data_IF_502077855829
#
_entry.id   IF_502077855829
#
_cell.length_a   1.000
_cell.length_b   1.000
_cell.length_c   1.000
_cell.angle_alpha   90.00
_cell.angle_beta   90.00
_cell.angle_gamma   90.00
#
_symmetry.space_group_name_H-M   'P 1'
#
loop_
_entity.id
_entity.type
_entity.pdbx_description
1 polymer ?
#
# COMPACT_ATOMS: atom_id res chain seq x y z
N UNK A 1 10.85 -30.70 -35.01
CA UNK A 1 11.78 -30.23 -36.58
C UNK A 1 11.09 -29.05 -36.62
N UNK A 2 11.78 -28.37 -37.71
CA UNK A 2 11.23 -26.45 -37.98
C UNK A 2 11.28 -25.25 -36.43
N UNK A 3 13.02 -25.06 -36.83
CA UNK A 3 12.92 -23.41 -36.22
C UNK A 3 12.58 -23.11 -36.84
N UNK A 4 11.80 -21.85 -36.28
CA UNK A 4 11.44 -20.84 -37.72
C UNK A 4 11.40 -19.54 -36.96
N UNK A 5 12.82 -18.97 -36.41
CA UNK A 5 13.13 -17.96 -35.36
C UNK A 5 14.33 -16.95 -35.91
N UNK A 6 14.61 -17.64 -37.34
CA UNK A 6 15.78 -16.35 -38.06
C UNK A 6 15.31 -15.31 -38.51
N UNK A 7 15.24 -14.78 -38.47
CA UNK A 7 15.05 -13.34 -38.45
C UNK A 7 14.33 -12.46 -37.18
N UNK A 8 14.89 -11.38 -36.34
CA UNK A 8 13.96 -10.39 -35.89
C UNK A 8 15.33 -9.70 -35.36
N UNK A 9 15.19 -8.28 -36.47
CA UNK A 9 16.07 -6.94 -36.38
C UNK A 9 15.41 -6.74 -35.20
N UNK A 10 16.88 -5.99 -34.63
CA UNK A 10 17.20 -6.03 -33.24
C UNK A 10 16.09 -4.57 -32.85
N UNK A 11 15.18 -4.51 -32.87
CA UNK A 11 14.56 -3.35 -32.07
C UNK A 11 15.24 -2.40 -30.43
N UNK A 12 15.51 -1.51 -30.80
CA UNK A 12 15.87 -0.98 -29.65
C UNK A 12 15.55 -1.26 -28.48
N UNK A 13 15.92 -1.41 -27.55
CA UNK A 13 15.31 -1.39 -25.64
C UNK A 13 14.74 -0.42 -25.76
N UNK A 14 14.44 0.80 -25.84
CA UNK A 14 14.41 1.98 -25.31
C UNK A 14 13.92 3.19 -26.58
N UNK A 15 13.32 4.51 -26.17
CA UNK A 15 14.11 5.57 -27.44
C UNK A 15 15.24 6.05 -27.14
N UNK A 16 16.32 5.62 -26.70
CA UNK A 16 17.75 5.78 -26.74
C UNK A 16 18.75 5.37 -26.86
N UNK A 17 19.70 5.14 -27.59
CA UNK A 17 21.10 4.35 -27.76
C UNK A 17 21.30 3.66 -26.16
N UNK A 18 21.55 2.40 -26.04
CA UNK A 18 22.16 1.90 -24.77
C UNK A 18 23.61 3.38 -24.64
N UNK A 19 23.89 3.66 -22.99
CA UNK A 19 24.77 4.59 -22.51
C UNK A 19 25.90 3.64 -22.31
N UNK A 20 25.66 2.20 -22.49
CA UNK A 20 26.99 1.39 -22.94
C UNK A 20 26.57 0.08 -23.21
N UNK A 21 27.38 -0.76 -24.15
CA UNK A 21 26.84 -2.22 -24.53
C UNK A 21 28.32 -2.98 -23.99
N UNK A 22 29.19 -2.48 -23.29
CA UNK A 22 30.14 -3.64 -22.74
C UNK A 22 29.58 -4.43 -21.55
N UNK A 23 29.91 -6.09 -22.06
CA UNK A 23 29.96 -6.68 -21.17
C UNK A 23 30.76 -6.25 -19.50
N UNK A 24 29.88 -7.27 -18.27
CA UNK A 24 30.60 -7.40 -16.72
C UNK A 24 32.34 -7.87 -17.16
N UNK A 25 32.84 -7.22 -16.12
CA UNK A 25 34.05 -8.07 -15.98
C UNK A 25 34.25 -8.71 -14.95
N UNK A 26 35.34 -9.79 -15.09
CA UNK A 26 35.59 -10.75 -13.79
C UNK A 26 34.80 -10.30 -12.75
N UNK A 27 35.33 -8.99 -12.22
CA UNK A 27 35.38 -8.45 -11.05
C UNK A 27 33.92 -8.33 -10.73
N UNK A 28 32.90 -7.75 -11.61
CA UNK A 28 31.47 -7.40 -11.88
C UNK A 28 30.37 -8.52 -11.58
N UNK A 29 31.02 -9.86 -11.87
CA UNK A 29 30.08 -11.14 -12.19
C UNK A 29 30.65 -11.38 -10.73
N UNK A 30 32.03 -11.56 -9.64
CA UNK A 30 31.98 -11.90 -8.40
C UNK A 30 30.77 -11.27 -7.95
N UNK A 31 31.29 -9.70 -7.85
CA UNK A 31 30.20 -9.20 -7.21
C UNK A 31 28.47 -9.60 -6.95
N UNK A 32 28.40 -9.78 -8.47
CA UNK A 32 27.06 -10.36 -8.73
C UNK A 32 26.60 -11.73 -7.98
N UNK A 33 27.84 -12.62 -7.80
CA UNK A 33 27.39 -13.65 -7.20
C UNK A 33 27.78 -13.30 -5.49
N UNK A 34 28.15 -12.65 -5.11
CA UNK A 34 27.98 -12.05 -3.91
C UNK A 34 26.51 -11.23 -3.74
N UNK A 35 26.12 -10.59 -4.29
CA UNK A 35 24.53 -9.90 -4.48
C UNK A 35 23.73 -11.19 -4.60
N UNK A 36 23.98 -12.61 -5.40
CA UNK A 36 23.06 -13.18 -5.60
C UNK A 36 22.67 -14.59 -4.31
N UNK A 37 23.72 -14.46 -3.61
CA UNK A 37 23.84 -15.14 -2.19
C UNK A 37 23.63 -14.58 -1.06
N UNK A 38 23.65 -13.14 -1.31
CA UNK A 38 23.02 -12.25 -0.24
C UNK A 38 21.47 -12.13 -0.22
N UNK A 39 20.97 -11.88 -1.35
CA UNK A 39 19.67 -11.95 -1.98
C UNK A 39 19.02 -13.27 -1.45
N UNK A 40 19.26 -14.68 -1.53
CA UNK A 40 18.91 -15.57 -0.91
C UNK A 40 19.12 -15.36 0.45
N UNK A 41 20.32 -15.48 1.29
CA UNK A 41 20.13 -15.41 2.39
C UNK A 41 19.19 -14.52 3.30
N UNK A 42 18.53 -13.04 2.67
CA UNK A 42 17.62 -12.15 3.01
C UNK A 42 16.55 -12.94 2.95
N UNK A 43 16.11 -14.31 2.41
CA UNK A 43 14.69 -14.97 1.92
C UNK A 43 14.04 -14.25 1.45
N UNK A 44 14.13 -13.51 0.34
CA UNK A 44 13.48 -12.39 -0.60
C UNK A 44 13.04 -13.32 -1.43
N UNK A 45 13.13 -15.26 -1.94
CA UNK A 45 12.48 -15.88 -2.93
C UNK A 45 11.59 -17.27 -1.66
N UNK A 46 10.09 -16.96 -2.65
CA UNK A 46 9.71 -17.99 -1.67
C UNK A 46 10.52 -19.25 -1.60
N UNK A 47 9.97 -20.30 -0.72
CA UNK A 47 10.40 -21.91 -0.79
C UNK A 47 9.33 -22.31 -1.85
N UNK A 48 9.61 -23.28 -2.60
CA UNK A 48 9.32 -24.38 -3.31
C UNK A 48 8.12 -25.06 -2.76
N UNK A 49 7.71 -25.13 -1.96
CA UNK A 49 6.31 -25.75 -1.19
C UNK A 49 5.35 -24.40 -1.28
N UNK A 50 5.69 -23.15 -1.14
CA UNK A 50 4.79 -22.18 -1.55
C UNK A 50 4.67 -21.99 -3.09
N UNK A 51 5.85 -22.21 -3.86
CA UNK A 51 5.58 -22.07 -5.44
C UNK A 51 4.41 -22.99 -5.62
N UNK A 52 4.89 -24.27 -5.42
CA UNK A 52 3.89 -24.80 -5.49
C UNK A 52 2.25 -25.16 -4.94
N UNK A 53 1.91 -24.56 -3.85
CA UNK A 53 0.81 -23.67 -3.33
C UNK A 53 0.08 -22.77 -4.43
N UNK A 54 0.69 -21.64 -5.03
CA UNK A 54 0.25 -20.94 -5.55
C UNK A 54 -0.31 -21.15 -6.99
N UNK A 55 0.85 -22.12 -7.62
CA UNK A 55 0.44 -23.25 -9.12
C UNK A 55 -0.75 -23.68 -8.83
N UNK A 56 -1.01 -24.59 -7.50
CA UNK A 56 -2.42 -25.28 -7.40
C UNK A 56 -3.40 -24.16 -7.19
N UNK A 57 -3.48 -23.12 -6.47
CA UNK A 57 -3.87 -21.92 -6.07
C UNK A 57 -4.88 -21.87 -7.55
N UNK A 58 -3.76 -21.18 -8.29
CA UNK A 58 -4.09 -20.54 -10.05
C UNK A 58 -4.79 -21.60 -10.48
N UNK A 59 -3.97 -22.81 -10.62
CA UNK A 59 -5.02 -23.78 -11.70
C UNK A 59 -6.64 -23.76 -11.29
N UNK A 60 -6.22 -24.25 -9.66
CA UNK A 60 -8.13 -24.25 -9.29
C UNK A 60 -8.97 -23.06 -9.60
N UNK A 61 -8.30 -21.92 -9.21
CA UNK A 61 -8.72 -20.82 -9.75
C UNK A 61 -9.42 -20.66 -11.56
N UNK A 62 -8.60 -21.15 -11.79
CA UNK A 62 -8.91 -21.47 -13.82
C UNK A 62 -9.85 -22.06 -14.18
N UNK A 63 -9.87 -23.08 -13.40
CA UNK A 63 -10.95 -24.12 -13.07
C UNK A 63 -12.66 -23.46 -12.93
N UNK A 64 -12.38 -22.79 -11.54
CA UNK A 64 -13.29 -22.26 -11.11
C UNK A 64 -14.28 -21.32 -11.97
N UNK A 65 -13.45 -20.39 -12.86
CA UNK A 65 -13.36 -19.33 -13.67
C UNK A 65 -14.31 -19.99 -14.59
N UNK A 66 -13.60 -21.07 -15.67
CA UNK A 66 -13.96 -21.73 -16.89
C UNK A 66 -15.50 -22.77 -16.26
N UNK A 67 -15.45 -23.18 -15.01
CA UNK A 67 -16.91 -23.51 -14.89
C UNK A 67 -18.00 -22.54 -14.77
N UNK A 68 -17.42 -21.37 -13.92
CA UNK A 68 -18.37 -19.81 -14.04
C UNK A 68 -18.82 -19.98 -15.73
N UNK A 69 -17.83 -19.50 -16.29
CA UNK A 69 -18.66 -19.63 -17.53
C UNK A 69 -19.50 -19.81 -18.32
N UNK A 70 -19.39 -21.14 -18.03
CA UNK A 70 -20.46 -22.35 -18.76
C UNK A 70 -21.53 -22.23 -17.93
N UNK A 71 -21.76 -21.89 -16.70
CA UNK A 71 -23.19 -21.58 -16.47
C UNK A 71 -23.57 -20.29 -16.25
N UNK A 72 -22.63 -19.09 -16.56
CA UNK A 72 -23.55 -17.83 -16.77
C UNK A 72 -24.04 -18.37 -18.13
N UNK A 73 -23.27 -19.10 -19.32
CA UNK A 73 -23.46 -19.47 -20.71
C UNK A 73 -24.92 -20.08 -20.75
N UNK A 74 -25.12 -20.82 -19.97
CA UNK A 74 -26.70 -21.55 -19.96
C UNK A 74 -27.52 -20.30 -19.35
N UNK A 75 -27.41 -19.70 -18.40
CA UNK A 75 -28.30 -19.07 -17.75
C UNK A 75 -28.69 -18.33 -18.59
N UNK A 76 -27.63 -17.90 -19.37
CA UNK A 76 -28.16 -16.60 -21.02
C UNK A 76 -28.85 -17.28 -21.93
N UNK A 77 -29.18 -18.32 -21.49
CA UNK A 77 -29.38 -19.42 -22.94
C UNK A 77 -29.05 -19.65 -23.74
N UNK A 78 -27.77 -19.83 -24.17
CA UNK A 78 -27.31 -19.74 -24.95
C UNK A 78 -26.85 -21.41 -25.23
N UNK A 79 -27.03 -21.52 -26.34
CA UNK A 79 -27.08 -22.88 -26.96
C UNK A 79 -25.67 -23.81 -26.34
N UNK A 80 -26.72 -25.18 -26.23
CA UNK A 80 -25.10 -26.43 -26.15
C UNK A 80 -23.86 -25.86 -26.39
N UNK A 81 -24.02 -25.84 -27.62
CA UNK A 81 -22.79 -26.01 -27.94
C UNK A 81 -22.05 -24.43 -28.16
N UNK A 82 -22.42 -23.66 -27.80
CA UNK A 82 -21.62 -22.55 -27.38
C UNK A 82 -21.54 -22.63 -26.18
N UNK A 83 -22.19 -22.91 -25.06
CA UNK A 83 -22.00 -23.38 -23.68
C UNK A 83 -20.87 -23.85 -23.50
N UNK A 84 -20.56 -25.10 -24.70
CA UNK A 84 -19.44 -26.17 -24.05
C UNK A 84 -18.34 -25.32 -24.76
N UNK A 85 -18.05 -24.44 -25.98
CA UNK A 85 -16.76 -23.65 -25.91
C UNK A 85 -16.44 -22.32 -25.30
N UNK A 86 -17.65 -21.86 -24.34
CA UNK A 86 -17.66 -21.00 -23.44
C UNK A 86 -16.42 -21.10 -22.62
N UNK A 87 -15.35 -20.12 -22.72
CA UNK A 87 -14.14 -20.10 -22.31
C UNK A 87 -13.81 -18.85 -21.83
N UNK A 88 -13.38 -18.74 -20.71
CA UNK A 88 -12.48 -17.52 -19.73
C UNK A 88 -11.04 -17.98 -18.69
N UNK A 89 -10.32 -17.13 -18.96
CA UNK A 89 -8.83 -17.46 -18.65
C UNK A 89 -8.18 -16.52 -17.47
N UNK A 90 -7.92 -17.11 -16.53
CA UNK A 90 -6.72 -16.12 -15.79
C UNK A 90 -5.35 -15.88 -16.04
N UNK A 91 -4.98 -14.15 -15.83
CA UNK A 91 -3.70 -13.70 -16.24
C UNK A 91 -3.10 -12.90 -14.61
N UNK A 92 -2.20 -13.77 -14.64
CA UNK A 92 -1.45 -12.73 -13.37
C UNK A 92 -0.29 -11.78 -14.15
N UNK A 93 -0.65 -10.70 -13.16
CA UNK A 93 -0.03 -9.86 -13.47
C UNK A 93 1.14 -9.29 -12.00
N UNK A 94 1.46 -8.25 -12.06
CA UNK A 94 2.37 -7.31 -10.67
C UNK A 94 3.49 -8.27 -10.41
N UNK A 95 3.38 -8.57 -9.02
CA UNK A 95 4.84 -8.92 -8.06
C UNK A 95 5.61 -9.96 -8.77
N UNK A 96 4.33 -11.22 -8.94
CA UNK A 96 4.43 -12.03 -9.02
C UNK A 96 4.79 -13.17 -10.62
N UNK A 97 3.78 -12.43 -11.11
CA UNK A 97 4.48 -12.33 -13.19
C UNK A 97 5.15 -12.05 -13.34
N UNK A 98 5.77 -10.55 -12.66
CA UNK A 98 7.61 -10.52 -12.88
C UNK A 98 8.31 -11.34 -12.11
N UNK A 99 7.96 -11.87 -11.06
CA UNK A 99 9.23 -13.34 -10.62
C UNK A 99 10.04 -12.63 -9.77
N UNK A 100 9.39 -11.43 -8.90
CA UNK A 100 10.36 -10.63 -7.99
C UNK A 100 9.26 -10.46 -6.66
N UNK A 101 7.84 -11.57 -6.69
CA UNK A 101 7.89 -11.64 -5.18
C UNK A 101 8.41 -12.64 -4.08
N UNK A 102 7.80 -12.34 -2.85
CA UNK A 102 8.62 -12.98 -1.99
C UNK A 102 7.53 -14.07 -1.37
N UNK A 103 8.17 -14.80 0.07
CA UNK A 103 7.42 -15.31 1.00
C UNK A 103 6.12 -14.14 1.36
N UNK A 104 4.78 -14.95 1.53
CA UNK A 104 3.68 -13.89 2.13
C UNK A 104 3.21 -13.26 1.02
N UNK A 105 3.44 -12.75 -0.32
CA UNK A 105 3.08 -11.82 -0.90
C UNK A 105 1.73 -12.34 -1.68
N UNK A 106 1.36 -11.33 -1.96
CA UNK A 106 -0.06 -11.55 -2.70
C UNK A 106 -0.18 -12.02 -4.40
N UNK A 107 -1.29 -12.24 -5.16
CA UNK A 107 -0.83 -12.70 -6.84
C UNK A 107 -1.95 -12.19 -7.24
N UNK A 108 -1.64 -11.13 -7.88
CA UNK A 108 -2.02 -9.82 -8.94
C UNK A 108 -2.41 -10.86 -9.81
N UNK A 109 -4.28 -11.26 -9.94
CA UNK A 109 -5.02 -12.00 -10.96
C UNK A 109 -5.71 -11.35 -11.65
N UNK A 110 -6.52 -11.37 -12.68
CA UNK A 110 -7.13 -10.71 -14.18
C UNK A 110 -7.47 -11.79 -14.61
N UNK A 111 -9.46 -11.46 -14.40
CA UNK A 111 -9.79 -12.52 -15.36
C UNK A 111 -10.44 -12.45 -16.46
N UNK A 112 -10.53 -12.86 -17.66
CA UNK A 112 -10.73 -12.57 -18.65
C UNK A 112 -11.80 -13.42 -19.41
N UNK A 113 -13.38 -13.16 -19.73
CA UNK A 113 -14.04 -13.73 -20.43
C UNK A 113 -15.02 -13.56 -21.50
N UNK A 114 -15.83 -13.87 -22.48
CA UNK A 114 -16.52 -13.17 -23.01
C UNK A 114 -17.04 -11.86 -22.95
N UNK A 115 -17.50 -11.07 -23.46
CA UNK A 115 -18.26 -9.44 -23.66
C UNK A 115 -19.78 -9.96 -23.27
N UNK A 116 -20.92 -10.76 -23.31
CA UNK A 116 -22.03 -11.34 -22.49
C UNK A 116 -22.28 -12.02 -20.94
N UNK A 117 -21.03 -12.36 -20.64
CA UNK A 117 -20.84 -12.37 -19.13
C UNK A 117 -20.18 -10.93 -18.69
N UNK A 118 -21.50 -10.58 -18.00
CA UNK A 118 -21.23 -8.92 -17.24
C UNK A 118 -20.49 -9.49 -15.64
N UNK A 119 -20.11 -8.59 -15.16
CA UNK A 119 -19.90 -8.73 -13.61
C UNK A 119 -21.01 -8.76 -12.88
N UNK A 120 -22.25 -8.14 -13.05
CA UNK A 120 -23.43 -8.76 -12.24
C UNK A 120 -23.14 -10.03 -12.75
N UNK A 121 -23.11 -10.97 -13.16
CA UNK A 121 -22.86 -12.43 -12.86
C UNK A 121 -21.84 -13.10 -12.03
N UNK A 122 -20.67 -12.40 -11.48
CA UNK A 122 -19.84 -12.56 -10.62
C UNK A 122 -20.25 -11.96 -9.52
N UNK A 123 -20.98 -12.26 -8.91
CA UNK A 123 -21.27 -11.51 -7.03
C UNK A 123 -20.10 -11.52 -6.10
N UNK A 124 -19.88 -10.44 -6.12
CA UNK A 124 -18.87 -9.85 -5.06
C UNK A 124 -19.48 -8.60 -4.29
N UNK A 125 -21.18 -7.75 -4.84
CA UNK A 125 -21.39 -6.93 -4.56
C UNK A 125 -20.57 -5.59 -4.86
N UNK A 126 -21.07 -4.28 -4.81
CA UNK A 126 -21.12 -3.91 -6.21
C UNK A 126 -20.25 -2.37 -6.96
N UNK A 127 -20.81 -1.87 -7.67
CA UNK A 127 -22.21 -1.22 -8.48
C UNK A 127 -21.80 -0.56 -9.93
N UNK A 128 -22.24 -0.74 -10.67
CA UNK A 128 -22.25 -0.51 -12.31
C UNK A 128 -21.48 0.48 -12.96
N UNK A 129 -20.91 0.43 -14.36
CA UNK A 129 -21.94 0.41 -15.17
C UNK A 129 -20.81 0.69 -16.75
N UNK A 130 -20.74 -0.19 -17.70
CA UNK A 130 -20.44 0.57 -18.91
C UNK A 130 -20.20 -0.07 -20.30
N UNK A 131 -20.26 0.11 -21.72
CA UNK A 131 -19.42 -0.37 -22.25
C UNK A 131 -19.10 0.56 -23.26
N UNK A 132 -17.89 0.38 -24.25
CA UNK A 132 -16.53 1.01 -24.24
C UNK A 132 -15.70 1.47 -23.38
N UNK A 133 -14.85 0.65 -23.58
CA UNK A 133 -14.06 0.36 -22.32
C UNK A 133 -13.79 1.31 -20.97
N UNK A 134 -14.54 1.10 -20.33
CA UNK A 134 -14.71 1.89 -19.19
C UNK A 134 -13.06 1.91 -18.33
N UNK A 135 -12.63 3.02 -17.49
CA UNK A 135 -11.29 2.88 -17.10
C UNK A 135 -11.33 2.11 -15.89
N UNK A 136 -12.25 1.51 -15.40
CA UNK A 136 -11.95 0.42 -14.71
C UNK A 136 -10.93 -1.01 -15.25
N UNK A 137 -12.07 -1.19 -16.55
CA UNK A 137 -11.50 -2.56 -17.14
C UNK A 137 -10.08 -1.95 -17.87
N UNK A 138 -10.05 -0.74 -17.92
CA UNK A 138 -8.38 -0.06 -18.67
C UNK A 138 -7.55 -0.27 -17.79
N UNK A 139 -7.84 0.24 -16.09
CA UNK A 139 -7.01 -0.23 -15.20
C UNK A 139 -6.79 -1.66 -15.07
N UNK A 140 -7.40 -2.44 -14.75
CA UNK A 140 -7.37 -3.90 -14.61
C UNK A 140 -6.52 -4.15 -15.60
N UNK A 141 -6.80 -4.14 -17.21
CA UNK A 141 -5.79 -4.53 -17.85
C UNK A 141 -4.80 -4.18 -18.39
N UNK A 142 -4.14 -2.78 -17.55
CA UNK A 142 -3.21 -2.11 -17.56
C UNK A 142 -1.87 -2.73 -16.51
N UNK A 143 -2.19 -3.59 -15.21
CA UNK A 143 -1.61 -4.58 -14.89
C UNK A 143 -0.84 -5.86 -15.60
N UNK A 144 -1.55 -6.22 -15.75
CA UNK A 144 -0.84 -7.54 -17.36
C UNK A 144 -0.27 -6.51 -18.42
N UNK A 145 -0.60 -5.71 -19.53
CA UNK A 145 -0.51 -5.10 -20.30
C UNK A 145 1.31 -4.30 -19.71
N UNK A 146 1.23 -3.74 -18.78
CA UNK A 146 2.54 -3.03 -18.18
C UNK A 146 3.59 -4.05 -18.02
N UNK A 147 3.20 -5.15 -16.91
CA UNK A 147 3.96 -5.98 -16.86
C UNK A 147 4.59 -7.09 -17.91
N UNK A 148 3.79 -7.44 -18.86
CA UNK A 148 4.31 -8.13 -19.61
C UNK A 148 5.50 -7.20 -20.96
N UNK A 149 4.55 -5.53 -21.11
CA UNK A 149 5.79 -4.82 -21.76
C UNK A 149 7.26 -4.26 -21.10
N UNK A 150 7.02 -4.57 -20.16
CA UNK A 150 8.33 -4.18 -19.28
C UNK A 150 9.29 -5.38 -19.52
N UNK A 151 8.87 -7.18 -19.44
CA UNK A 151 9.55 -8.04 -19.81
C UNK A 151 9.75 -8.07 -20.61
N UNK A 152 8.98 -7.65 -22.40
CA UNK A 152 9.59 -7.30 -23.61
C UNK A 152 10.21 -6.30 -23.63
N UNK A 153 10.55 -5.11 -22.98
CA UNK A 153 11.70 -4.07 -23.27
C UNK A 153 12.86 -3.97 -22.62
N UNK A 154 12.80 -5.05 -21.55
CA UNK A 154 14.33 -5.52 -20.70
C UNK A 154 15.38 -6.55 -21.68
N UNK A 155 16.34 -6.25 -22.13
CA UNK A 155 17.55 -6.78 -23.00
C UNK A 155 17.83 -7.99 -22.07
N UNK A 156 17.83 -8.14 -20.79
CA UNK A 156 17.84 -9.61 -20.10
C UNK A 156 16.91 -9.78 -18.99
N UNK A 157 16.51 -10.53 -18.84
CA UNK A 157 15.11 -11.12 -17.89
C UNK A 157 15.76 -10.98 -16.57
N UNK A 158 16.85 -11.91 -16.52
CA UNK A 158 17.70 -12.25 -15.34
C UNK A 158 17.84 -11.76 -14.71
N UNK A 159 19.08 -10.84 -14.83
CA UNK A 159 19.37 -9.54 -14.53
C UNK A 159 18.55 -8.40 -13.94
N UNK A 160 17.82 -8.38 -14.61
CA UNK A 160 16.51 -7.32 -14.55
C UNK A 160 15.59 -7.61 -13.21
N UNK A 161 15.73 -9.08 -12.86
CA UNK A 161 14.69 -10.18 -11.65
C UNK A 161 15.87 -9.58 -10.82
N UNK A 162 17.16 -9.66 -10.50
CA UNK A 162 17.97 -9.88 -9.57
C UNK A 162 18.18 -8.34 -8.99
N UNK A 163 18.55 -7.06 -10.54
CA UNK A 163 18.42 -5.73 -9.65
C UNK A 163 16.80 -5.36 -8.96
N UNK A 164 16.18 -5.69 -9.96
CA UNK A 164 14.68 -5.17 -9.09
C UNK A 164 14.36 -6.10 -7.55
N UNK A 165 14.66 -7.38 -7.31
CA UNK A 165 14.91 -7.63 -6.31
C UNK A 165 15.81 -6.93 -4.94
N UNK A 166 16.68 -7.19 -5.58
CA UNK A 166 17.69 -6.00 -4.50
C UNK A 166 17.28 -4.34 -4.67
N UNK A 167 16.63 -3.57 -5.13
CA UNK A 167 16.44 -2.60 -5.13
C UNK A 167 14.53 -2.50 -4.42
N UNK A 168 13.97 -3.26 -4.86
CA UNK A 168 12.84 -3.71 -3.89
C UNK A 168 13.62 -4.20 -2.40
N UNK A 169 14.24 -4.67 -1.69
CA UNK A 169 14.95 -4.74 -0.55
C UNK A 169 15.37 -3.68 -0.07
N UNK A 170 16.24 -2.98 -0.71
CA UNK A 170 16.65 -1.63 -0.75
C UNK A 170 15.57 -0.17 0.10
N UNK A 171 14.39 -0.67 -0.97
CA UNK A 171 13.51 0.59 -0.64
C UNK A 171 12.53 -0.24 0.67
N UNK A 172 12.36 -1.31 0.99
CA UNK A 172 11.57 -1.90 2.22
C UNK A 172 12.16 -1.45 3.26
N UNK A 173 13.58 -1.46 3.28
CA UNK A 173 14.50 -1.39 4.49
C UNK A 173 14.76 0.36 4.83
N UNK A 174 14.48 1.20 4.26
CA UNK A 174 14.47 2.51 4.02
C UNK A 174 13.35 3.12 4.05
N UNK A 175 12.31 2.24 4.08
CA UNK A 175 10.76 3.12 4.10
C UNK A 175 10.20 3.37 2.99
N UNK A 176 11.10 4.07 1.83
CA UNK A 176 10.48 4.18 0.47
C UNK A 176 9.91 3.41 0.23
N UNK A 177 9.81 2.34 0.20
CA UNK A 177 8.79 1.41 -0.33
C UNK A 177 7.13 1.61 0.30
N UNK A 178 6.51 2.61 -0.67
CA UNK A 178 5.59 3.19 -0.68
C UNK A 178 5.25 4.22 -1.49
N UNK A 179 4.27 4.95 -2.20
CA UNK A 179 4.24 5.88 -3.15
C UNK A 179 4.41 7.25 -2.39
N UNK A 180 5.75 7.16 -2.24
CA UNK A 180 6.29 8.81 -1.62
C UNK A 180 7.65 8.44 -1.19
N UNK A 181 8.38 10.06 -0.94
CA UNK A 181 9.72 10.14 -0.55
C UNK A 181 11.05 9.78 -1.08
N UNK A 182 12.19 10.62 -1.61
CA UNK A 182 13.53 10.12 -2.00
C UNK A 182 14.66 10.41 -0.89
N UNK A 183 15.13 9.93 -0.80
CA UNK A 183 16.61 10.37 -0.42
C UNK A 183 18.10 9.15 -0.65
N UNK A 184 19.13 9.98 -0.72
CA UNK A 184 20.41 9.47 -1.94
C UNK A 184 21.24 8.27 -0.77
N UNK A 185 21.81 7.69 -1.78
CA UNK A 185 23.55 7.53 -1.34
C UNK A 185 23.91 7.18 -0.40
N UNK A 186 24.42 5.76 -0.16
CA UNK A 186 25.70 5.43 1.15
C UNK A 186 26.30 3.74 0.79
N UNK A 187 27.52 3.22 1.17
CA UNK A 187 27.72 2.39 1.16
C UNK A 187 26.72 0.56 0.95
N UNK A 188 26.99 -0.35 0.67
CA UNK A 188 25.77 -1.62 0.35
C UNK A 188 25.69 -1.97 2.21
N UNK A 189 26.09 -1.83 2.85
CA UNK A 189 25.61 -2.15 4.58
C UNK A 189 25.08 -1.11 4.81
N UNK A 190 25.43 0.15 4.87
CA UNK A 190 24.76 1.42 5.22
C UNK A 190 23.47 1.75 4.29
N UNK A 191 23.12 0.96 3.20
CA UNK A 191 22.22 1.15 2.17
C UNK A 191 20.90 0.14 2.32
N UNK A 192 21.67 -1.17 2.51
CA UNK A 192 20.70 -2.29 3.77
C UNK A 192 20.24 -2.12 5.27
N UNK A 193 21.10 -1.13 6.22
CA UNK A 193 21.10 -1.16 7.59
C UNK A 193 19.28 -0.61 7.47
N UNK A 194 18.66 -0.42 8.46
CA UNK A 194 17.26 -0.39 8.78
C UNK A 194 17.46 1.10 8.96
N UNK A 195 16.48 2.11 8.22
CA UNK A 195 16.01 3.37 8.65
C UNK A 195 15.82 3.59 10.10
N UNK A 196 16.33 4.26 11.21
CA UNK A 196 16.06 4.37 12.22
C UNK A 196 14.54 5.68 12.53
N UNK A 197 13.59 5.32 11.87
CA UNK A 197 12.91 6.25 11.48
C UNK A 197 11.96 7.18 12.54
N UNK A 198 12.27 6.11 14.30
CA UNK A 198 11.36 6.95 15.19
C UNK A 198 13.03 7.35 15.83
N UNK A 199 13.88 7.92 15.01
CA UNK A 199 15.55 8.48 15.96
C UNK A 199 15.44 9.03 14.80
N UNK A 200 15.12 9.38 13.59
CA UNK A 200 15.46 10.27 12.65
C UNK A 200 14.82 12.00 12.44
N UNK A 201 13.27 11.69 13.38
CA UNK A 201 12.65 13.06 13.58
C UNK A 201 12.70 13.66 14.92
N UNK A 202 11.90 14.94 15.29
CA UNK A 202 12.30 15.33 16.47
C UNK A 202 10.80 15.27 16.78
N UNK A 203 9.69 15.60 15.67
CA UNK A 203 8.57 15.69 16.18
C UNK A 203 8.01 14.64 15.07
N UNK A 204 6.72 14.18 15.31
CA UNK A 204 5.84 13.09 14.90
C UNK A 204 4.27 13.45 15.15
N UNK A 205 3.71 13.12 13.89
CA UNK A 205 1.89 12.69 14.16
C UNK A 205 1.70 11.05 14.37
N UNK A 206 1.13 11.32 15.49
CA UNK A 206 0.54 9.75 16.01
C UNK A 206 -0.92 9.80 15.24
N UNK A 207 -1.31 9.35 14.41
CA UNK A 207 -2.52 8.99 14.36
C UNK A 207 -2.93 7.07 14.46
N UNK A 208 -3.97 7.66 15.46
CA UNK A 208 -4.94 6.38 15.78
C UNK A 208 -5.83 6.39 15.93
N UNK A 209 -6.08 5.12 15.12
CA UNK A 209 -7.63 4.82 14.85
C UNK A 209 -7.90 3.08 15.61
N UNK A 210 -9.49 3.24 16.05
CA UNK A 210 -10.03 1.93 16.19
C UNK A 210 -11.65 2.06 15.82
N UNK A 211 -11.94 0.60 15.56
CA UNK A 211 -13.39 0.42 15.46
C UNK A 211 -13.99 -0.54 16.98
N UNK A 212 -15.16 -1.51 16.80
CA UNK A 212 -15.57 -2.59 17.67
C UNK A 212 -15.96 -3.97 17.38
N UNK A 213 -14.69 -4.01 15.80
CA UNK A 213 -14.51 -4.85 15.67
C UNK A 213 -13.91 -5.31 14.46
N UNK A 214 -13.34 -6.69 14.23
CA UNK A 214 -12.56 -6.77 12.70
C UNK A 214 -13.11 -6.73 11.54
N UNK A 215 -13.70 -6.64 11.73
CA UNK A 215 -14.67 -6.68 10.13
C UNK A 215 -14.80 -5.34 9.61
N UNK A 216 -15.28 -4.20 10.97
CA UNK A 216 -15.29 -2.78 10.99
C UNK A 216 -13.64 -1.95 10.86
N UNK A 217 -13.20 -2.70 11.56
CA UNK A 217 -11.32 -2.08 11.78
C UNK A 217 -10.95 -2.31 10.36
N UNK A 218 -11.03 -3.44 9.52
CA UNK A 218 -10.34 -3.59 8.46
C UNK A 218 -10.82 -2.38 7.32
N UNK A 219 -11.77 -2.59 7.25
CA UNK A 219 -12.41 -1.76 6.43
C UNK A 219 -12.19 -0.21 6.92
N UNK A 220 -11.99 -0.13 7.88
CA UNK A 220 -11.62 1.45 8.27
C UNK A 220 -10.30 1.94 8.15
N UNK A 221 -9.53 1.01 8.63
CA UNK A 221 -7.98 1.14 8.45
C UNK A 221 -7.52 1.31 6.73
N UNK A 222 -8.23 0.29 5.61
CA UNK A 222 -7.94 1.03 4.48
C UNK A 222 -8.68 2.25 3.85
N UNK A 223 -9.73 2.41 4.23
CA UNK A 223 -10.15 3.67 4.22
C UNK A 223 -9.26 5.04 4.72
N UNK A 224 -8.96 4.91 6.26
CA UNK A 224 -7.83 5.80 6.85
C UNK A 224 -6.63 5.78 5.38
N UNK A 225 -5.86 4.59 5.72
CA UNK A 225 -4.49 4.81 5.15
C UNK A 225 -4.53 5.08 3.89
N UNK A 226 -5.37 4.78 2.90
CA UNK A 226 -5.82 5.53 1.69
C UNK A 226 -5.57 6.64 1.90
N UNK A 227 -6.03 8.20 2.85
CA UNK A 227 -6.11 9.46 3.20
C UNK A 227 -4.58 9.88 3.55
N UNK A 228 -3.89 8.73 3.81
CA UNK A 228 -2.92 9.60 4.80
C UNK A 228 -1.77 10.19 3.92
N UNK A 229 -1.70 9.78 2.52
CA UNK A 229 -1.04 10.97 1.62
C UNK A 229 -1.74 12.34 1.46
N UNK A 230 -3.47 12.23 1.52
CA UNK A 230 -3.64 13.47 1.39
C UNK A 230 -3.41 14.52 2.73
N UNK A 231 -3.16 13.81 3.94
CA UNK A 231 -2.74 14.46 5.42
C UNK A 231 -1.33 15.33 4.90
N UNK A 232 -0.08 14.45 4.08
CA UNK A 232 0.99 15.03 3.84
C UNK A 232 0.97 16.33 3.10
N UNK A 233 0.20 16.19 1.94
CA UNK A 233 -0.62 17.43 0.90
C UNK A 233 -0.92 17.97 1.46
N UNK A 234 -2.09 18.30 2.49
CA UNK A 234 -2.93 19.29 3.38
C UNK A 234 -1.89 20.07 4.36
N UNK A 235 -0.60 19.40 4.70
CA UNK A 235 0.12 20.17 5.49
C UNK A 235 1.48 20.81 4.68
N UNK A 236 1.61 20.34 3.93
CA UNK A 236 2.72 20.72 2.32
C UNK A 236 2.10 21.75 1.68
N UNK A 237 1.10 21.72 1.85
CA UNK A 237 0.01 23.24 1.28
C UNK A 237 -0.19 23.94 2.55
N UNK A 238 -0.47 23.94 3.25
CA UNK A 238 -0.63 24.66 4.64
C UNK A 238 0.98 25.54 5.08
N UNK A 239 1.69 25.13 5.43
CA UNK A 239 2.99 25.16 5.57
C UNK A 239 3.70 25.89 4.87
N UNK A 240 2.93 25.89 3.39
CA UNK A 240 3.59 26.69 1.88
C UNK A 240 5.46 25.42 1.70
N UNK A 241 5.01 24.39 1.78
CA UNK A 241 5.83 24.05 1.97
C UNK A 241 7.57 23.85 2.81
N UNK A 242 6.83 24.44 3.83
CA UNK A 242 8.33 24.71 4.81
C UNK A 242 8.48 23.29 5.98
N UNK A 243 7.35 22.50 6.40
CA UNK A 243 7.28 21.15 6.43
C UNK A 243 7.31 20.19 5.63
N UNK A 244 7.94 19.57 5.99
CA UNK A 244 7.61 17.96 4.88
C UNK A 244 7.05 17.10 5.95
N UNK A 245 6.41 16.53 5.41
CA UNK A 245 5.59 14.86 6.76
C UNK A 245 5.39 13.76 5.59
N UNK A 246 6.64 12.95 6.34
CA UNK A 246 6.99 11.36 5.85
C UNK A 246 6.40 10.54 6.88
N UNK A 247 4.97 9.98 5.80
CA UNK A 247 4.78 8.90 6.35
C UNK A 247 5.33 7.54 6.72
N UNK A 248 5.19 6.84 7.87
CA UNK A 248 5.88 5.40 8.24
C UNK A 248 5.02 4.50 7.25
N UNK A 249 5.40 3.70 6.11
CA UNK A 249 4.89 2.69 5.44
C UNK A 249 3.62 1.27 6.01
N UNK A 250 3.54 1.52 7.08
CA UNK A 250 2.99 0.62 7.79
C UNK A 250 1.83 1.46 9.35
N UNK A 251 1.60 0.44 9.91
CA UNK A 251 0.53 0.34 11.08
C UNK A 251 0.87 -0.55 12.37
N UNK A 252 1.00 0.34 13.54
CA UNK A 252 1.18 -0.52 14.51
C UNK A 252 0.08 -0.80 15.63
N UNK A 253 0.08 -1.79 15.96
CA UNK A 253 -1.33 -2.68 16.92
C UNK A 253 -1.19 -2.67 18.53
N UNK A 254 -1.10 -1.63 19.17
CA UNK A 254 -0.91 -2.05 20.86
C UNK A 254 -1.91 -3.40 21.54
N UNK A 255 -0.99 -4.87 21.46
CA UNK A 255 -1.25 -5.59 22.10
C UNK A 255 -2.46 -5.28 23.09
N UNK A 256 -2.10 -4.39 24.14
CA UNK A 256 -3.34 -4.40 24.96
C UNK A 256 -4.78 -3.97 24.74
N UNK A 257 -4.59 -3.53 23.48
CA UNK A 257 -6.12 -2.57 22.94
C UNK A 257 -6.47 -3.48 21.38
N UNK A 258 -7.14 -4.23 21.54
CA UNK A 258 -7.39 -5.22 20.70
C UNK A 258 -8.48 -4.00 19.67
N UNK A 259 -8.55 -4.17 18.37
CA UNK A 259 -9.79 -3.42 17.34
C UNK A 259 -8.95 -2.10 17.57
N UNK A 260 -7.56 -1.45 17.78
CA UNK A 260 -6.61 -0.35 18.15
C UNK A 260 -5.63 -0.16 17.02
N UNK A 261 -5.27 0.38 15.55
CA UNK A 261 -3.98 0.72 14.72
C UNK A 261 -3.45 2.00 15.11
N UNK A 262 -2.53 2.28 15.17
CA UNK A 262 -1.97 3.70 15.06
C UNK A 262 -0.42 3.86 13.79
N UNK A 263 -1.17 5.00 13.16
CA UNK A 263 0.21 5.18 12.10
C UNK A 263 1.47 6.53 12.77
N UNK A 264 2.32 6.80 12.23
CA UNK A 264 3.24 7.68 12.25
C UNK A 264 3.65 8.22 10.81
N UNK A 265 3.35 9.91 11.37
CA UNK A 265 4.21 10.77 10.31
C UNK A 265 5.39 11.22 11.05
N UNK A 266 6.96 11.09 10.36
CA UNK A 266 7.66 11.88 10.93
C UNK A 266 7.98 13.28 10.44
N UNK A 267 7.80 14.46 11.10
CA UNK A 267 7.88 15.86 11.08
C UNK A 267 9.39 16.40 10.62
N UNK A 268 9.46 17.09 9.01
CA UNK A 268 10.68 17.75 9.44
C UNK A 268 10.80 19.06 8.54
N UNK A 269 11.27 20.15 8.93
CA UNK A 269 11.62 21.58 8.06
C UNK A 269 12.61 21.22 6.82
N UNK A 270 12.16 21.99 6.04
CA UNK A 270 13.05 21.99 4.57
C UNK A 270 13.86 23.24 4.99
N UNK A 271 15.36 22.56 4.78
CA UNK A 271 16.54 23.62 5.39
C UNK A 271 16.64 24.99 4.25
N UNK A 272 16.35 26.08 4.61
CA UNK A 272 16.58 27.35 3.29
C UNK A 272 16.21 28.23 3.99
N UNK A 273 15.30 28.26 4.72
CA UNK A 273 14.42 30.14 5.31
C UNK A 273 14.37 30.43 6.93
N UNK A 274 15.96 30.36 6.24
CA UNK A 274 16.44 31.90 7.92
C UNK A 274 16.25 31.83 9.11
N UNK A 275 16.55 32.48 10.23
CA UNK A 275 16.61 32.85 11.57
C UNK A 275 15.16 31.88 11.99
N UNK A 276 14.30 31.49 11.64
CA UNK A 276 13.17 31.37 12.84
C UNK A 276 13.37 29.85 12.92
N UNK A 277 14.15 29.86 13.74
CA UNK A 277 14.32 28.58 14.41
C UNK A 277 13.72 28.57 15.68
N UNK A 278 12.34 28.50 15.64
CA UNK A 278 11.71 28.89 16.80
C UNK A 278 10.13 28.52 16.53
N UNK A 279 9.84 29.59 15.98
CA UNK A 279 8.32 29.85 15.49
C UNK A 279 7.88 28.19 15.60
N UNK A 280 6.42 27.96 16.03
CA UNK A 280 5.73 26.29 16.02
C UNK A 280 5.29 26.79 14.84
N UNK A 281 4.93 25.54 14.05
CA UNK A 281 3.88 25.17 12.61
C UNK A 281 2.87 24.85 13.71
N UNK A 282 1.42 25.28 13.83
CA UNK A 282 0.25 25.20 14.18
C UNK A 282 -0.15 24.40 12.83
N UNK A 283 -0.54 22.85 12.61
CA UNK A 283 -1.16 22.05 12.03
C UNK A 283 -2.79 21.47 12.26
N UNK A 284 -3.08 22.23 13.46
CA UNK A 284 -4.59 21.75 14.18
C UNK A 284 -5.79 21.92 13.53
N UNK A 285 -5.72 22.77 12.55
CA UNK A 285 -6.64 23.64 11.47
C UNK A 285 -6.21 22.31 10.75
N UNK A 286 -5.20 22.30 9.83
CA UNK A 286 -5.07 21.05 8.61
C UNK A 286 -5.33 19.49 9.04
N UNK A 287 -5.01 19.25 10.23
CA UNK A 287 -5.51 18.12 11.22
C UNK A 287 -7.02 17.81 10.95
N UNK A 288 -8.09 19.07 11.56
CA UNK A 288 -9.37 19.15 11.91
C UNK A 288 -9.86 19.34 10.26
N UNK A 289 -9.48 19.62 9.27
CA UNK A 289 -9.72 19.73 7.93
C UNK A 289 -9.28 18.50 6.97
N UNK A 290 -8.60 17.15 8.24
CA UNK A 290 -8.36 15.99 7.79
C UNK A 290 -9.09 15.10 7.98
N UNK A 291 -9.42 15.42 9.49
CA UNK A 291 -10.01 14.20 10.25
C UNK A 291 -11.88 14.46 10.15
N UNK A 292 -12.42 15.50 9.23
CA UNK A 292 -13.70 15.92 8.99
C UNK A 292 -13.59 14.73 7.17
N UNK A 293 -12.69 15.57 6.43
CA UNK A 293 -12.46 14.64 5.17
C UNK A 293 -12.61 12.50 5.54
N UNK A 294 -12.07 12.32 6.29
CA UNK A 294 -11.54 10.66 6.87
C UNK A 294 -13.18 10.55 7.29
N UNK A 295 -14.06 11.40 7.99
CA UNK A 295 -15.30 10.94 8.79
C UNK A 295 -16.50 10.95 7.81
N UNK A 296 -16.42 11.64 6.56
CA UNK A 296 -16.79 11.43 5.19
C UNK A 296 -16.88 10.24 4.28
N UNK A 297 -16.64 9.33 5.52
CA UNK A 297 -16.85 8.02 5.09
C UNK A 297 -18.03 7.29 4.61
N UNK A 298 -18.97 6.66 3.71
CA UNK A 298 -19.90 6.26 3.51
C UNK A 298 -20.75 4.95 4.11
N UNK A 299 -19.60 4.51 4.18
CA UNK A 299 -20.15 3.45 5.72
C UNK A 299 -19.27 3.36 6.85
N UNK A 300 -19.34 4.62 7.58
CA UNK A 300 -19.10 5.18 8.90
C UNK A 300 -20.19 5.10 9.75
N UNK A 301 -19.40 4.27 10.92
CA UNK A 301 -20.45 4.05 12.30
C UNK A 301 -19.56 4.96 13.37
N UNK A 302 -20.55 5.31 14.10
CA UNK A 302 -20.11 5.83 15.54
C UNK A 302 -18.96 5.25 16.59
N UNK A 303 -18.98 3.89 16.40
CA UNK A 303 -17.99 3.25 16.95
C UNK A 303 -16.19 3.15 15.77
N UNK A 304 -16.67 3.72 15.01
CA UNK A 304 -15.15 3.95 13.91
C UNK A 304 -14.49 5.62 14.22
N UNK A 305 -13.42 5.39 14.90
CA UNK A 305 -13.15 6.73 15.50
C UNK A 305 -11.48 6.98 15.24
N UNK A 306 -11.20 8.45 14.96
CA UNK A 306 -9.46 8.34 14.42
C UNK A 306 -9.52 9.71 15.28
N UNK A 307 -8.53 9.80 15.84
CA UNK A 307 -7.48 10.89 16.73
C UNK A 307 -6.39 10.68 16.15
N UNK A 308 -5.63 12.31 15.88
CA UNK A 308 -4.44 12.65 15.21
C UNK A 308 -3.43 13.51 16.40
N UNK A 309 -2.96 13.42 16.47
CA UNK A 309 -2.19 14.25 17.69
C UNK A 309 -0.44 14.38 17.63
N UNK A 310 -0.01 15.11 17.90
CA UNK A 310 1.40 15.65 18.02
C UNK A 310 2.22 15.07 19.17
N UNK A 311 2.93 14.12 18.98
CA UNK A 311 4.17 13.25 20.05
C UNK A 311 5.60 13.88 19.46
N UNK A 312 6.07 13.82 20.38
CA UNK A 312 7.34 14.31 20.78
C UNK A 312 8.27 12.68 20.44
N UNK A 313 9.41 12.80 19.81
CA UNK A 313 10.67 11.74 19.67
C UNK A 313 10.80 10.83 21.10
N UNK A 314 10.41 11.64 21.91
CA UNK A 314 10.85 10.74 23.51
C UNK A 314 9.85 10.35 24.12
N UNK A 315 8.51 10.84 23.79
CA UNK A 315 7.05 10.26 24.17
C UNK A 315 6.39 9.18 23.31
N UNK A 316 6.88 8.91 22.25
CA UNK A 316 6.20 7.72 21.38
C UNK A 316 6.01 6.44 22.21
N UNK A 317 4.92 5.71 22.16
CA UNK A 317 5.01 4.21 22.72
C UNK A 317 6.01 3.64 22.70
N UNK A 318 5.77 2.87 23.81
CA UNK A 318 7.30 1.57 23.78
C UNK A 318 6.52 0.91 22.92
N UNK A 319 5.46 0.53 22.74
CA UNK A 319 4.85 -0.85 21.71
C UNK A 319 5.11 -0.59 20.26
N UNK A 320 5.79 0.25 19.78
CA UNK A 320 6.64 0.54 18.78
C UNK A 320 7.44 0.16 18.19
N UNK A 321 8.78 0.18 19.93
CA UNK A 321 9.68 -0.39 19.39
C UNK A 321 9.66 -1.79 20.14
N UNK A 322 8.72 -2.68 20.29
CA UNK A 322 8.60 -3.80 20.50
C UNK A 322 8.38 -4.61 19.37
N UNK A 323 7.90 -4.00 17.87
CA UNK A 323 7.82 -4.51 16.82
C UNK A 323 9.38 -4.07 16.03
N UNK A 324 10.08 -2.82 16.28
CA UNK A 324 11.20 -2.62 15.57
C UNK A 324 12.12 -2.96 16.29
N UNK A 325 13.14 -4.03 16.31
CA UNK A 325 14.32 -4.74 16.93
C UNK A 325 15.46 -3.38 16.68
N UNK A 326 15.34 -2.33 17.50
CA UNK A 326 15.92 -1.49 17.72
C UNK A 326 16.72 -1.39 18.84
N UNK A 327 17.65 -0.21 19.02
CA UNK A 327 18.44 0.40 20.43
C UNK A 327 17.08 0.90 21.02
N UNK A 328 16.93 1.27 22.12
CA UNK A 328 15.72 1.57 22.82
C UNK A 328 16.53 3.08 23.56
N UNK A 329 15.52 4.15 23.66
CA UNK A 329 15.95 5.06 23.77
C UNK A 329 15.43 5.13 25.46
N UNK A 330 17.04 5.47 26.32
CA UNK A 330 16.64 5.42 27.77
C UNK A 330 15.84 6.31 28.29
N UNK A 331 14.66 6.20 28.69
CA UNK A 331 13.71 7.57 29.73
C UNK A 331 14.00 7.05 30.87
N UNK A 332 14.89 9.30 31.36
CA UNK A 332 14.61 9.18 32.83
C UNK A 332 13.00 8.82 33.19
N UNK A 333 12.76 8.07 34.42
CA UNK A 333 11.16 8.25 35.04
C UNK A 333 10.24 9.34 35.08
N UNK A 334 9.16 9.51 34.18
CA UNK A 334 8.23 10.69 34.51
C UNK A 334 7.41 10.25 35.42
N UNK A 335 6.56 11.05 36.26
CA UNK A 335 5.69 10.81 37.10
C UNK A 335 4.60 10.45 36.69
N UNK A 336 3.52 9.52 37.16
CA UNK A 336 2.65 8.47 36.71
C UNK A 336 1.18 9.72 36.91
N UNK A 337 0.37 10.10 35.47
CA UNK A 337 -0.75 10.84 35.22
C UNK A 337 -1.68 9.93 34.84
N UNK A 338 -2.69 9.79 36.12
CA UNK A 338 -3.68 8.82 35.91
C UNK A 338 -4.82 9.13 34.43
N UNK A 339 -5.32 8.16 33.83
CA UNK A 339 -5.80 8.22 33.32
C UNK A 339 -7.36 8.00 34.24
N UNK A 340 -8.53 8.78 33.58
CA UNK A 340 -9.53 8.54 33.99
C UNK A 340 -10.19 7.94 32.53
N UNK A 341 -10.67 7.24 32.80
CA UNK A 341 -11.63 6.03 31.79
C UNK A 341 -13.21 6.76 31.62
N UNK A 342 -13.21 7.49 30.27
CA UNK A 342 -14.11 8.03 29.71
C UNK A 342 -14.49 8.15 28.30
N UNK A 343 -15.35 7.23 28.12
CA UNK A 343 -16.31 7.51 27.37
C UNK A 343 -16.78 9.16 27.44
N UNK A 344 -17.40 9.36 26.30
CA UNK A 344 -18.15 10.71 26.35
C UNK A 344 -19.52 9.92 26.45
N UNK A 345 -20.46 9.84 27.42
CA UNK A 345 -21.67 9.85 27.84
C UNK A 345 -22.39 10.91 26.85
N UNK A 346 -23.68 10.07 26.37
CA UNK A 346 -24.29 11.22 25.46
C UNK A 346 -25.56 12.03 26.05
N UNK A 347 -24.96 13.07 26.31
CA UNK A 347 -26.24 14.25 26.67
C UNK A 347 -27.56 14.37 25.92
N UNK A 348 -28.54 14.16 26.46
CA UNK A 348 -29.80 13.75 26.07
C UNK A 348 -30.33 15.51 25.41
N UNK A 349 -30.31 16.35 24.69
CA UNK A 349 -30.99 17.27 24.48
C UNK A 349 -32.61 17.38 24.31
N UNK A 350 -33.21 17.64 25.98
CA UNK A 350 -34.64 17.48 25.59
C UNK A 350 -35.20 19.07 25.56
N UNK A 351 -35.48 18.94 24.54
CA UNK A 351 -36.31 20.51 23.76
C UNK A 351 -37.90 20.84 24.66
N UNK A 352 -37.34 21.65 25.70
CA UNK A 352 -38.21 22.47 26.38
C UNK A 352 -38.40 23.78 25.52
N UNK A 353 -40.09 23.39 24.96
CA UNK A 353 -40.47 24.80 23.89
C UNK A 353 -41.03 25.78 25.01
N UNK A 354 -40.20 26.76 25.28
CA UNK A 354 -40.91 28.02 26.21
C UNK A 354 -42.20 28.65 24.68
N UNK A 355 -43.23 28.06 24.69
CA UNK A 355 -44.59 29.45 24.71
C UNK A 355 -44.47 30.29 24.95
N UNK A 356 -44.19 31.13 24.13
CA UNK A 356 -45.08 32.77 24.79
C UNK A 356 -46.85 32.78 24.69
N UNK A 357 -47.70 32.61 25.36
CA UNK A 357 -48.53 33.10 25.47
C UNK A 357 -48.63 34.84 25.89
N UNK A 358 -48.97 36.14 24.81
CA UNK A 358 -49.18 37.75 24.92
C UNK A 358 -50.85 37.33 24.84
N UNK A 359 -51.41 37.65 26.06
CA UNK A 359 -52.99 37.89 25.32
C UNK A 359 -52.94 38.87 26.38
N UNK A 360 -54.27 39.95 26.58
CA UNK A 360 -54.99 40.99 27.49
C UNK A 360 -55.63 41.78 26.77
N UNK A 361 -56.88 41.69 28.23
CA UNK A 361 -58.22 41.92 27.64
C UNK A 361 -58.76 40.92 27.01
#
# INVERSE_FOLDING_TARGET
MMDIRSNNISRPTGIWQPISTAGPTKMDITMNEELEQFLENAALCECREEAIRREAVLCRLNEIVKTWIKNVSCAKGHTDRTVRHANAKIFTFGSYRLGVHGPGADIDTLCVGPKYADRNDLDISQESILRYVDEQTVRSLNGCRVTDQILQLVPNIKTFRTTLRCMRLWAKRRGVYSNAVEARTASWDTLFQPFAYFQAYRNYLQIDIAAKNDGDLLNWKGWVESRIRLLTLKIERDTRGLVQCHPYPGDFSDKSKPFRHSYFMGLRRKQGTGPQQGKQFDVTRTVEEFTYDVYAYSSWKPTMWINVCHVKRNDIPNFVFLVESGPHPAKKPSAKRSLASAFPETETVTSTKKTKQDESK
#
